data_IF_126666313352
#
_entry.id   IF_126666313352
#
_cell.length_a   1.000
_cell.length_b   1.000
_cell.length_c   1.000
_cell.angle_alpha   90.00
_cell.angle_beta   90.00
_cell.angle_gamma   90.00
#
_symmetry.space_group_name_H-M   'P 1'
#
loop_
_entity.id
_entity.type
_entity.pdbx_description
1 polymer ?
#
# COMPACT_ATOMS: atom_id res chain seq x y z
N UNK A 1 33.35 -8.98 -29.98
CA UNK A 1 31.91 -8.84 -30.36
C UNK A 1 30.95 -8.81 -29.31
N UNK A 2 30.12 -7.99 -28.44
CA UNK A 2 29.60 -7.93 -27.24
C UNK A 2 27.92 -9.87 -27.78
N UNK A 3 28.57 -10.80 -26.84
CA UNK A 3 27.02 -11.80 -27.05
C UNK A 3 27.07 -12.03 -25.61
N UNK A 4 25.30 -11.24 -25.74
CA UNK A 4 24.65 -11.33 -24.25
C UNK A 4 23.78 -12.70 -24.13
N UNK A 5 24.34 -13.54 -23.04
CA UNK A 5 23.92 -14.83 -22.79
C UNK A 5 22.61 -14.90 -22.42
N UNK A 6 21.92 -13.72 -22.07
CA UNK A 6 20.43 -13.52 -22.10
C UNK A 6 19.78 -12.21 -23.05
N UNK A 7 18.59 -12.33 -23.32
CA UNK A 7 17.63 -11.40 -24.23
C UNK A 7 17.56 -9.80 -23.63
N UNK A 8 17.76 -9.66 -22.22
CA UNK A 8 17.49 -8.60 -21.42
C UNK A 8 18.73 -8.14 -21.08
N UNK A 9 19.74 -8.69 -21.36
CA UNK A 9 21.40 -8.64 -20.91
C UNK A 9 21.71 -7.19 -21.40
N UNK A 10 21.83 -5.91 -21.03
CA UNK A 10 21.60 -4.38 -21.51
C UNK A 10 23.74 -4.11 -21.30
N UNK A 11 24.12 -4.94 -20.68
CA UNK A 11 25.61 -4.47 -20.36
C UNK A 11 27.09 -5.72 -20.82
N UNK A 12 27.87 -5.42 -21.20
CA UNK A 12 28.76 -6.54 -21.52
C UNK A 12 29.64 -7.38 -20.44
N UNK A 13 29.50 -6.62 -19.04
CA UNK A 13 30.26 -6.27 -17.89
C UNK A 13 29.67 -5.76 -16.56
N UNK A 14 29.60 -6.35 -15.61
CA UNK A 14 30.09 -5.31 -14.09
C UNK A 14 30.56 -4.00 -14.32
N UNK A 15 31.34 -3.55 -15.02
CA UNK A 15 32.07 -2.46 -15.13
C UNK A 15 31.06 -1.46 -16.02
N UNK A 16 31.00 -1.92 -17.09
CA UNK A 16 30.10 -1.47 -17.85
C UNK A 16 28.80 -0.98 -17.17
N UNK A 17 28.39 -2.07 -16.20
CA UNK A 17 26.84 -1.99 -15.54
C UNK A 17 27.31 -0.65 -14.43
N UNK A 18 28.51 -0.87 -13.96
CA UNK A 18 29.12 0.24 -13.00
C UNK A 18 29.40 2.07 -13.90
N UNK A 19 29.48 2.12 -14.71
CA UNK A 19 30.09 3.22 -15.62
C UNK A 19 28.86 3.45 -15.93
N UNK A 20 27.16 2.83 -16.36
CA UNK A 20 26.43 3.21 -16.78
C UNK A 20 25.61 3.80 -15.31
N UNK A 21 25.81 3.50 -14.00
CA UNK A 21 25.45 3.80 -13.07
C UNK A 21 26.11 5.54 -12.24
N UNK A 22 26.94 6.10 -13.42
CA UNK A 22 27.94 6.97 -12.74
C UNK A 22 26.86 8.74 -13.94
N UNK A 23 26.20 7.87 -14.66
CA UNK A 23 25.57 8.88 -15.80
C UNK A 23 24.39 9.22 -15.27
N UNK A 24 23.91 8.35 -14.17
CA UNK A 24 22.38 9.23 -13.31
C UNK A 24 22.97 10.55 -12.86
N UNK A 25 21.67 10.94 -13.88
CA UNK A 25 21.73 12.70 -13.59
C UNK A 25 21.48 13.36 -11.60
N UNK A 26 21.76 13.66 -11.48
CA UNK A 26 21.50 14.43 -9.94
C UNK A 26 20.03 15.32 -10.04
N UNK A 27 19.33 15.07 -8.88
CA UNK A 27 18.00 15.74 -8.50
C UNK A 27 17.88 16.22 -7.00
N UNK A 28 17.29 17.20 -7.10
CA UNK A 28 17.29 17.94 -5.88
C UNK A 28 16.04 17.64 -4.80
N UNK A 29 15.97 16.92 -3.20
CA UNK A 29 15.33 16.45 -2.57
C UNK A 29 14.04 17.63 -2.64
N UNK A 30 12.77 17.25 -3.14
CA UNK A 30 11.93 17.88 -2.86
C UNK A 30 10.95 18.43 -1.25
N UNK A 31 11.64 17.77 -0.27
CA UNK A 31 11.85 18.12 1.08
C UNK A 31 13.21 18.71 1.98
N UNK A 32 14.25 17.83 1.81
CA UNK A 32 15.27 18.97 2.07
C UNK A 32 15.88 20.05 1.13
N UNK A 33 15.86 19.68 0.01
CA UNK A 33 16.39 20.48 -1.21
C UNK A 33 17.84 20.51 -1.43
N UNK A 34 18.34 19.07 -0.83
CA UNK A 34 19.77 19.14 -1.31
C UNK A 34 19.74 18.23 -2.19
N UNK A 35 20.73 17.82 -3.18
CA UNK A 35 21.02 17.29 -4.55
C UNK A 35 21.04 16.19 -4.20
N UNK A 36 20.69 14.79 -4.71
CA UNK A 36 20.64 13.42 -4.58
C UNK A 36 20.55 12.61 -5.94
N UNK A 37 21.31 11.26 -6.31
CA UNK A 37 21.15 10.86 -7.47
C UNK A 37 20.12 9.58 -7.20
N UNK A 38 19.33 10.02 -8.26
CA UNK A 38 18.04 8.44 -7.58
C UNK A 38 18.63 7.44 -8.54
N UNK A 39 18.29 6.33 -7.58
CA UNK A 39 19.54 5.02 -7.99
C UNK A 39 18.38 4.09 -9.26
N UNK A 40 17.17 4.30 -9.34
CA UNK A 40 16.02 3.98 -10.17
C UNK A 40 15.33 5.31 -10.98
N UNK A 41 15.78 4.93 -12.34
CA UNK A 41 15.26 5.85 -13.37
C UNK A 41 14.09 5.34 -13.95
N UNK A 42 14.39 3.52 -14.44
CA UNK A 42 13.36 3.13 -15.48
C UNK A 42 11.76 3.50 -14.73
N UNK A 43 11.41 2.90 -13.47
CA UNK A 43 10.20 2.31 -13.20
C UNK A 43 9.59 3.49 -12.18
N UNK A 44 10.21 3.94 -11.33
CA UNK A 44 9.47 5.14 -10.70
C UNK A 44 10.71 5.91 -9.96
N UNK A 45 11.18 7.31 -10.68
CA UNK A 45 11.82 8.31 -10.15
C UNK A 45 12.03 8.00 -8.54
N UNK A 46 13.01 7.75 -7.45
CA UNK A 46 12.57 8.59 -6.34
C UNK A 46 12.45 10.13 -6.43
N UNK A 47 11.63 10.46 -5.43
CA UNK A 47 11.77 12.54 -4.88
C UNK A 47 12.13 13.09 -4.37
N UNK A 48 12.57 11.81 -3.35
CA UNK A 48 13.47 11.85 -1.94
C UNK A 48 15.30 11.36 -1.97
N UNK A 49 15.45 12.13 -1.32
CA UNK A 49 17.34 11.89 -1.12
C UNK A 49 17.77 10.58 -0.01
N UNK A 50 16.46 10.83 1.30
CA UNK A 50 16.53 9.49 2.70
C UNK A 50 14.66 8.94 2.64
N UNK A 51 14.93 8.30 3.54
CA UNK A 51 13.99 7.30 3.76
C UNK A 51 12.94 8.21 4.23
N UNK A 52 14.19 9.27 5.57
CA UNK A 52 13.60 10.14 6.66
C UNK A 52 12.50 11.29 5.84
N UNK A 53 13.04 11.98 4.73
CA UNK A 53 12.76 13.00 4.02
C UNK A 53 11.80 11.93 2.87
N UNK A 54 11.81 10.98 2.61
CA UNK A 54 9.89 10.32 1.98
C UNK A 54 9.22 9.83 2.61
N UNK A 55 9.38 9.58 4.22
CA UNK A 55 8.54 9.56 5.21
C UNK A 55 7.84 10.93 5.64
N UNK A 56 8.51 11.97 5.40
CA UNK A 56 8.06 13.62 5.90
C UNK A 56 7.17 14.08 4.51
N UNK A 57 7.43 14.12 3.21
CA UNK A 57 7.06 13.59 1.72
C UNK A 57 5.97 13.64 1.86
N UNK A 58 5.67 12.12 2.11
CA UNK A 58 4.38 11.49 2.31
C UNK A 58 3.79 11.75 3.87
N UNK A 59 3.85 11.99 4.54
CA UNK A 59 2.82 12.78 5.37
C UNK A 59 2.51 14.14 5.22
N UNK A 60 3.16 14.52 4.29
CA UNK A 60 2.92 16.07 4.00
C UNK A 60 1.82 16.28 2.89
N UNK A 61 2.14 15.47 1.60
CA UNK A 61 0.66 15.16 0.96
C UNK A 61 -0.41 13.92 1.14
N UNK A 62 -0.28 13.69 2.59
CA UNK A 62 -1.46 12.74 3.10
C UNK A 62 -2.67 13.68 3.19
N UNK A 63 -3.81 13.28 2.62
CA UNK A 63 -5.13 14.32 2.55
C UNK A 63 -5.43 13.80 4.17
N UNK A 64 -6.17 14.94 5.00
CA UNK A 64 -6.61 14.93 5.97
C UNK A 64 -7.81 14.20 5.86
N UNK A 65 -8.10 13.48 6.81
CA UNK A 65 -9.73 12.45 6.41
C UNK A 65 -10.38 12.31 7.83
N UNK A 66 -11.85 12.67 7.88
CA UNK A 66 -12.65 12.09 9.30
C UNK A 66 -12.80 10.78 9.45
N UNK A 67 -12.09 10.29 10.61
CA UNK A 67 -12.51 9.04 11.14
C UNK A 67 -13.83 8.07 11.15
N UNK A 68 -13.99 7.61 10.22
CA UNK A 68 -15.81 6.89 10.80
C UNK A 68 -16.16 6.55 11.57
N UNK A 69 -15.70 5.95 12.66
CA UNK A 69 -15.92 5.69 13.99
C UNK A 69 -16.03 6.71 15.02
N UNK A 70 -14.93 7.89 15.09
CA UNK A 70 -14.69 8.36 16.22
C UNK A 70 -15.02 10.10 15.43
N UNK A 71 -14.87 10.36 13.90
CA UNK A 71 -15.10 11.52 13.70
C UNK A 71 -13.88 12.19 13.81
N UNK A 72 -12.92 12.34 14.65
CA UNK A 72 -11.84 12.66 14.79
C UNK A 72 -11.10 12.95 13.32
N UNK A 73 -10.16 14.25 12.87
CA UNK A 73 -9.21 14.16 11.64
C UNK A 73 -7.88 13.39 12.35
N UNK A 74 -7.73 12.77 11.09
CA UNK A 74 -6.66 12.06 11.02
C UNK A 74 -5.69 12.26 9.15
N UNK A 75 -4.37 11.81 9.61
CA UNK A 75 -3.45 11.61 8.42
C UNK A 75 -3.18 9.97 8.02
N UNK A 76 -3.58 9.81 6.92
CA UNK A 76 -3.05 8.25 6.26
C UNK A 76 -2.15 8.17 5.31
N UNK A 77 -0.93 7.60 5.73
CA UNK A 77 0.03 6.79 4.63
C UNK A 77 -1.00 6.18 3.36
N UNK A 78 -2.01 5.70 3.40
CA UNK A 78 -2.69 4.75 3.32
C UNK A 78 -4.16 5.63 2.04
N UNK A 79 -4.17 5.98 0.80
CA UNK A 79 -5.06 6.51 0.41
C UNK A 79 -6.22 6.48 0.72
N UNK A 80 -6.40 5.05 0.73
CA UNK A 80 -8.15 4.52 1.42
C UNK A 80 -8.80 4.21 2.98
N UNK A 81 -7.21 4.96 3.33
CA UNK A 81 -8.02 4.14 5.21
C UNK A 81 -9.12 5.78 5.67
N UNK A 82 -9.92 4.50 6.17
CA UNK A 82 -10.86 5.41 7.07
C UNK A 82 -11.24 5.34 8.41
N UNK A 83 -10.21 5.20 8.64
CA UNK A 83 -9.91 4.86 10.53
C UNK A 83 -8.61 5.26 10.79
N UNK A 84 -8.80 6.03 11.61
CA UNK A 84 -7.33 6.90 12.60
C UNK A 84 -6.77 5.79 13.21
N UNK A 85 -7.05 5.04 13.64
CA UNK A 85 -6.05 3.71 14.22
C UNK A 85 -6.79 2.01 13.74
N UNK A 86 -5.64 1.13 14.28
CA UNK A 86 -6.15 -0.24 14.19
C UNK A 86 -7.17 -1.09 14.87
N UNK A 87 -7.64 -0.01 15.76
CA UNK A 87 -8.73 -0.02 17.02
C UNK A 87 -10.22 -0.01 16.35
N UNK A 88 -10.22 1.00 15.51
CA UNK A 88 -11.31 1.40 15.19
C UNK A 88 -11.73 0.46 13.51
N UNK A 89 -10.72 0.23 12.67
CA UNK A 89 -11.22 -0.57 11.64
C UNK A 89 -11.10 -2.05 12.15
N UNK A 90 -10.59 -2.18 13.15
CA UNK A 90 -10.85 -4.10 13.09
C UNK A 90 -12.52 -3.98 14.00
N UNK A 91 -12.91 -2.71 14.57
CA UNK A 91 -14.22 -3.03 14.99
C UNK A 91 -14.80 -2.92 14.12
N UNK A 92 -14.54 -1.94 13.05
CA UNK A 92 -16.13 -1.71 11.78
C UNK A 92 -15.82 -2.85 11.50
N UNK A 93 -14.63 -3.87 10.82
CA UNK A 93 -14.60 -5.07 10.03
C UNK A 93 -15.55 -5.84 10.96
N UNK A 94 -15.19 -6.13 12.40
CA UNK A 94 -16.31 -7.46 12.74
C UNK A 94 -17.13 -7.17 13.14
N UNK A 95 -18.02 -5.67 13.11
CA UNK A 95 -19.43 -5.31 13.42
C UNK A 95 -19.73 -6.20 11.64
N UNK A 96 -19.46 -4.99 11.10
CA UNK A 96 -20.01 -5.51 9.37
C UNK A 96 -19.98 -7.26 9.35
N UNK A 97 -18.65 -8.03 9.72
CA UNK A 97 -19.03 -9.36 9.57
C UNK A 97 -20.07 -9.95 10.50
N UNK A 98 -20.12 -9.53 11.31
CA UNK A 98 -21.12 -10.46 12.77
C UNK A 98 -22.81 -9.89 12.12
N UNK A 99 -23.04 -8.68 10.95
CA UNK A 99 -24.27 -7.90 10.83
C UNK A 99 -24.30 -9.11 9.09
N UNK A 100 -23.57 -9.29 9.16
CA UNK A 100 -23.98 -10.27 7.46
C UNK A 100 -23.69 -11.59 7.70
N UNK A 101 -23.51 -12.36 9.09
CA UNK A 101 -23.79 -13.69 9.45
C UNK A 101 -24.95 -13.39 10.10
N UNK A 102 -25.64 -12.07 10.91
CA UNK A 102 -27.23 -12.50 10.98
C UNK A 102 -28.11 -12.54 9.86
N UNK A 103 -27.57 -11.39 8.68
CA UNK A 103 -28.59 -11.56 7.70
C UNK A 103 -28.50 -13.05 7.21
N UNK A 104 -26.97 -13.25 6.79
CA UNK A 104 -27.65 -14.79 6.16
C UNK A 104 -28.38 -15.65 7.16
N UNK A 105 -27.84 -15.68 8.31
CA UNK A 105 -28.78 -16.91 9.30
C UNK A 105 -30.09 -16.60 9.23
N UNK A 106 -30.77 -15.62 8.87
CA UNK A 106 -32.40 -15.30 8.79
C UNK A 106 -32.90 -15.73 7.35
N UNK A 107 -31.81 -16.26 6.36
CA UNK A 107 -32.01 -16.50 5.16
C UNK A 107 -32.04 -17.93 4.75
N UNK A 108 -30.76 -18.55 5.69
CA UNK A 108 -30.77 -19.78 5.60
C UNK A 108 -32.04 -20.60 6.48
N UNK A 109 -33.16 -19.58 7.04
CA UNK A 109 -34.15 -20.41 7.53
C UNK A 109 -34.14 -21.50 8.43
N UNK A 110 -35.20 -22.03 9.36
CA UNK A 110 -34.21 -23.24 10.18
C UNK A 110 -34.08 -24.57 9.77
N UNK A 111 -33.45 -25.24 10.27
CA UNK A 111 -32.61 -26.54 9.62
C UNK A 111 -33.99 -27.40 9.48
N UNK A 112 -33.82 -27.95 8.21
CA UNK A 112 -35.15 -28.99 7.46
C UNK A 112 -35.24 -30.00 8.47
N UNK A 113 -34.08 -30.23 9.35
CA UNK A 113 -34.73 -31.39 10.06
C UNK A 113 -35.77 -31.37 11.33
N UNK A 114 -36.32 -30.17 11.51
CA UNK A 114 -37.30 -29.81 12.15
C UNK A 114 -38.54 -30.75 11.84
N UNK A 115 -38.53 -30.77 10.13
CA UNK A 115 -40.37 -31.30 9.32
C UNK A 115 -40.23 -32.92 9.73
N UNK A 116 -39.33 -33.66 10.14
CA UNK A 116 -39.65 -35.14 10.65
C UNK A 116 -39.73 -35.65 11.73
N UNK A 117 -39.68 -34.66 12.60
CA UNK A 117 -40.16 -35.60 14.27
C UNK A 117 -41.58 -35.50 14.48
N UNK A 118 -42.63 -34.73 13.67
CA UNK A 118 -43.89 -34.49 13.69
C UNK A 118 -44.88 -35.96 12.77
N UNK A 119 -44.31 -36.72 12.08
CA UNK A 119 -45.02 -37.61 11.24
C UNK A 119 -44.70 -39.15 12.09
N UNK A 120 -44.37 -38.81 13.11
CA UNK A 120 -44.88 -40.67 14.02
C UNK A 120 -45.59 -40.76 15.50
#
# INVERSE_FOLDING_TARGET
MFQPTHLDQKHCSTDCFAASRVTVPMKDCEVCGDPFKAINQASRPSRWCSPACSDTGRKAEAPWRACLECGEPFQSRVPHASFCCKGHSGRYTKRARDKAKREAKKEAGPPIQKLFDEAA
#
